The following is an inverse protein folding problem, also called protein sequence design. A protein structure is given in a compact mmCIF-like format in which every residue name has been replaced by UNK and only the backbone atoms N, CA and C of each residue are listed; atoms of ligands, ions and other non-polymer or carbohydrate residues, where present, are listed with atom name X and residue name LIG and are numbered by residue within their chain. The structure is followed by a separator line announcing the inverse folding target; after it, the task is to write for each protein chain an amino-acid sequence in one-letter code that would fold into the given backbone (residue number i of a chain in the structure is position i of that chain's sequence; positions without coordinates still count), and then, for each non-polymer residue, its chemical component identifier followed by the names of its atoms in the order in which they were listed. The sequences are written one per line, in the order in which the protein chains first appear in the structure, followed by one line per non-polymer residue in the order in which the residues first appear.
data_IF_889571551011
#
_entry.id   IF_889571551011
#
_cell.length_a   1.000
_cell.length_b   1.000
_cell.length_c   1.000
_cell.angle_alpha   90.00
_cell.angle_beta   90.00
_cell.angle_gamma   90.00
#
_symmetry.space_group_name_H-M   'P 1'
#
loop_
_entity.id
_entity.type
_entity.pdbx_description
1 polymer ?
#
# COMPACT_ATOMS: atom_id res chain seq x y z
N UNK A 1 -7.99 19.92 -6.13
CA UNK A 1 -8.70 18.85 -6.80
C UNK A 1 -8.76 17.66 -6.40
N UNK A 2 -9.76 16.81 -6.07
CA UNK A 2 -9.61 15.10 -5.73
C UNK A 2 -9.83 14.48 -6.99
N UNK A 3 -8.56 13.28 -7.06
CA UNK A 3 -8.84 12.25 -8.29
C UNK A 3 -9.94 10.95 -7.70
N UNK A 4 -10.42 10.47 -8.76
CA UNK A 4 -11.62 9.56 -8.18
C UNK A 4 -10.78 8.46 -8.24
N UNK A 5 -11.03 7.26 -6.86
CA UNK A 5 -10.57 6.14 -6.88
C UNK A 5 -11.53 4.82 -7.86
N UNK A 6 -10.82 4.59 -8.79
CA UNK A 6 -11.38 3.43 -9.36
C UNK A 6 -11.31 2.12 -8.64
N UNK A 7 -12.52 1.74 -8.41
CA UNK A 7 -12.53 0.25 -7.77
C UNK A 7 -12.59 -1.43 -8.38
N UNK A 8 -12.09 -2.33 -7.54
CA UNK A 8 -11.86 -3.58 -8.25
C UNK A 8 -13.02 -4.06 -9.32
N UNK A 9 -12.75 -4.81 -10.19
CA UNK A 9 -13.45 -4.61 -11.65
C UNK A 9 -12.67 -3.75 -12.67
N UNK A 10 -12.83 -2.51 -12.26
CA UNK A 10 -12.18 -1.47 -13.97
C UNK A 10 -10.62 -2.24 -13.82
N UNK A 11 -10.61 -2.09 -15.43
CA UNK A 11 -9.30 -3.29 -15.81
C UNK A 11 -7.93 -2.70 -15.52
N UNK A 12 -8.59 -1.77 -15.26
CA UNK A 12 -6.47 -0.56 -15.23
C UNK A 12 -5.80 -1.03 -14.28
N UNK A 13 -6.59 -1.70 -12.76
CA UNK A 13 -5.91 -2.40 -11.90
C UNK A 13 -5.81 -3.75 -12.20
N UNK A 14 -5.90 -4.48 -13.39
CA UNK A 14 -5.45 -5.89 -13.56
C UNK A 14 -4.54 -5.48 -14.94
N UNK A 15 -3.93 -4.66 -15.20
CA UNK A 15 -2.69 -4.36 -15.97
C UNK A 15 -1.57 -3.98 -15.24
N UNK A 16 -0.81 -4.44 -15.79
CA UNK A 16 1.17 -3.99 -15.84
C UNK A 16 1.38 -2.78 -15.92
N UNK A 17 1.86 -1.74 -14.81
CA UNK A 17 1.71 -0.37 -15.65
C UNK A 17 3.23 -0.39 -16.29
N UNK A 18 3.18 0.64 -17.01
CA UNK A 18 4.25 1.34 -18.00
C UNK A 18 5.41 2.07 -17.22
N UNK A 19 6.52 1.84 -17.45
CA UNK A 19 7.65 2.60 -16.91
C UNK A 19 7.79 3.97 -17.51
N UNK A 20 7.88 4.94 -16.50
CA UNK A 20 8.08 6.42 -16.55
C UNK A 20 9.63 6.67 -17.47
N UNK A 21 10.19 7.27 -18.41
CA UNK A 21 11.10 7.97 -18.58
C UNK A 21 11.30 9.18 -17.67
N UNK A 22 13.14 9.88 -17.59
CA UNK A 22 13.27 10.74 -16.92
C UNK A 22 12.26 11.91 -17.64
N UNK A 23 12.62 12.16 -18.40
CA UNK A 23 12.19 13.26 -19.25
C UNK A 23 10.49 13.28 -19.11
N UNK A 24 9.59 12.24 -19.33
CA UNK A 24 8.18 12.11 -18.61
C UNK A 24 8.29 12.68 -16.55
N UNK A 25 9.03 11.82 -16.18
CA UNK A 25 9.46 12.21 -14.60
C UNK A 25 8.72 13.71 -14.67
N UNK A 26 10.16 14.48 -15.03
CA UNK A 26 10.55 15.81 -14.95
C UNK A 26 8.99 16.45 -15.28
N UNK A 27 8.63 16.25 -15.99
CA UNK A 27 6.98 17.03 -16.78
C UNK A 27 6.11 17.83 -15.98
N UNK A 28 5.97 18.66 -16.15
CA UNK A 28 4.73 19.25 -15.06
C UNK A 28 3.50 18.44 -14.98
N UNK A 29 2.99 17.94 -15.93
CA UNK A 29 2.05 16.98 -15.90
C UNK A 29 2.35 15.84 -15.02
N UNK A 30 3.28 15.42 -14.96
CA UNK A 30 3.49 14.05 -13.63
C UNK A 30 4.01 14.67 -12.12
N UNK A 31 4.43 15.91 -12.39
CA UNK A 31 4.83 16.59 -10.87
C UNK A 31 3.46 17.01 -10.49
N UNK A 32 2.19 17.44 -10.94
CA UNK A 32 1.03 18.11 -10.67
C UNK A 32 0.26 16.70 -10.46
N UNK A 33 0.19 15.80 -11.35
CA UNK A 33 -0.33 14.30 -10.68
C UNK A 33 -0.07 14.27 -9.39
N UNK A 34 1.62 13.96 -8.77
CA UNK A 34 1.90 13.40 -7.37
C UNK A 34 1.22 14.22 -6.59
N UNK A 35 1.27 15.81 -6.53
CA UNK A 35 0.47 16.11 -5.82
C UNK A 35 -0.81 16.04 -6.20
N UNK A 36 -1.73 15.83 -6.80
CA UNK A 36 -2.66 15.47 -6.78
C UNK A 36 -3.49 13.92 -6.11
N UNK A 37 -2.42 12.79 -6.49
CA UNK A 37 -2.00 11.99 -5.70
C UNK A 37 -2.32 11.85 -4.29
N UNK A 38 -1.11 12.96 -3.54
CA UNK A 38 -0.88 12.65 -2.24
C UNK A 38 -2.50 13.80 -1.63
N UNK A 39 -2.98 14.44 -2.24
CA UNK A 39 -3.94 15.19 -1.74
C UNK A 39 -5.11 14.42 -2.13
N UNK A 40 -5.39 13.65 -2.83
CA UNK A 40 -6.15 12.23 -3.24
C UNK A 40 -5.90 11.11 -1.64
N UNK A 41 -4.46 10.81 -1.36
CA UNK A 41 -4.55 9.21 -0.45
C UNK A 41 -4.66 10.47 0.83
N UNK A 42 -4.65 11.37 1.18
CA UNK A 42 -4.56 12.11 2.59
C UNK A 42 -5.93 12.64 2.76
N UNK A 43 -6.89 12.60 2.12
CA UNK A 43 -8.38 12.56 1.54
C UNK A 43 -9.00 11.35 2.37
N UNK A 44 -8.59 10.16 1.58
CA UNK A 44 -8.91 8.96 1.50
C UNK A 44 -8.30 8.07 2.84
N UNK A 45 -7.88 8.95 3.89
CA UNK A 45 -7.15 8.70 4.80
C UNK A 45 -6.03 7.67 4.63
N UNK A 46 -5.73 7.21 3.05
CA UNK A 46 -4.91 6.22 3.13
C UNK A 46 -3.14 6.38 3.27
N UNK A 47 -2.73 4.94 3.14
CA UNK A 47 -1.28 5.55 3.06
C UNK A 47 -0.23 5.02 2.78
N UNK A 48 -0.98 4.91 1.23
CA UNK A 48 -0.53 4.56 0.13
C UNK A 48 -1.46 4.77 -1.14
N UNK A 49 -1.30 5.28 -1.80
CA UNK A 49 -1.86 5.23 -3.34
C UNK A 49 -0.79 4.94 -4.86
N UNK A 50 -1.46 4.03 -5.84
CA UNK A 50 -0.70 3.68 -6.66
C UNK A 50 -1.52 4.83 -8.27
N UNK A 51 -0.29 4.81 -9.08
CA UNK A 51 -1.85 5.25 -10.25
C UNK A 51 -2.05 4.45 -10.83
N UNK A 52 -2.57 3.47 -11.07
CA UNK A 52 -3.23 1.93 -11.67
C UNK A 52 -4.80 2.29 -10.92
N UNK A 53 -4.89 3.12 -9.27
CA UNK A 53 -5.79 3.48 -8.25
C UNK A 53 -6.47 4.43 -8.76
N UNK A 54 -6.21 5.35 -9.36
CA UNK A 54 -6.88 6.80 -10.10
C UNK A 54 -6.76 6.40 -11.57
N UNK A 55 -6.87 5.17 -12.31
CA UNK A 55 -6.73 5.09 -13.42
C UNK A 55 -5.65 5.12 -14.59
N UNK A 56 -4.77 5.88 -14.24
CA UNK A 56 -3.64 5.68 -14.66
C UNK A 56 -2.22 4.24 -14.79
N UNK A 57 -2.42 3.89 -16.10
CA UNK A 57 -1.46 2.30 -15.69
C UNK A 57 0.47 2.95 -16.67
N UNK A 58 0.63 3.86 -15.23
CA UNK A 58 2.28 4.05 -15.04
C UNK A 58 2.96 3.15 -13.74
N UNK A 59 4.04 3.52 -13.64
CA UNK A 59 4.58 2.53 -12.70
C UNK A 59 5.18 3.92 -11.88
N UNK A 60 4.19 4.73 -10.68
CA UNK A 60 4.37 5.41 -10.22
C UNK A 60 3.44 5.14 -8.64
N UNK A 61 4.04 5.48 -7.60
CA UNK A 61 3.19 5.44 -6.34
C UNK A 61 3.64 6.03 -5.20
N UNK A 62 2.81 7.07 -4.82
CA UNK A 62 2.67 7.88 -3.28
C UNK A 62 2.88 7.15 -1.86
N UNK A 63 3.55 7.27 -0.67
CA UNK A 63 3.32 6.69 0.42
C UNK A 63 3.67 7.82 1.50
N UNK A 64 2.48 7.46 2.71
CA UNK A 64 2.89 8.62 3.71
C UNK A 64 2.14 7.90 5.07
N UNK A 65 2.69 7.57 6.26
CA UNK A 65 2.21 6.96 7.32
C UNK A 65 2.41 7.99 8.33
N UNK A 66 1.22 8.83 8.51
CA UNK A 66 1.33 9.82 9.31
C UNK A 66 0.69 9.95 10.23
N UNK A 67 1.52 10.61 11.62
CA UNK A 67 1.71 10.49 12.79
C UNK A 67 0.34 10.12 13.47
N UNK A 68 -0.38 10.98 13.04
CA UNK A 68 -2.11 11.11 13.09
C UNK A 68 -2.96 10.37 12.87
N UNK A 69 -2.41 9.46 11.83
CA UNK A 69 -3.20 8.07 11.62
C UNK A 69 -2.52 7.13 13.10
N UNK A 70 -1.55 7.15 14.14
CA UNK A 70 -1.17 6.25 14.76
C UNK A 70 -1.17 6.41 16.04
N UNK A 71 -1.76 7.85 16.08
CA UNK A 71 -1.60 8.57 17.69
C UNK A 71 -2.67 7.61 18.91
N UNK A 72 -3.54 7.31 18.10
CA UNK A 72 -4.73 6.50 18.95
C UNK A 72 -4.49 4.73 18.86
N UNK A 73 -3.39 4.49 18.26
CA UNK A 73 -3.20 3.18 18.18
C UNK A 73 -2.03 2.32 19.63
N UNK A 74 -2.73 1.49 20.16
CA UNK A 74 -2.17 0.93 21.14
C UNK A 74 -0.13 0.46 20.87
N UNK A 75 0.31 0.85 21.98
CA UNK A 75 2.02 0.79 21.65
C UNK A 75 2.10 -0.83 21.57
N UNK A 76 1.64 -1.53 22.12
CA UNK A 76 1.85 -3.12 21.27
C UNK A 76 1.61 -3.34 20.42
N UNK A 77 0.86 -2.61 19.74
CA UNK A 77 -0.13 -2.90 18.28
C UNK A 77 1.16 -2.74 17.68
N UNK A 78 1.45 -1.04 17.38
CA UNK A 78 2.42 -0.82 16.59
C UNK A 78 3.91 -1.40 16.78
N UNK A 79 4.17 -1.79 18.21
CA UNK A 79 5.49 -2.72 18.11
C UNK A 79 5.30 -4.21 17.52
N UNK A 80 4.18 -4.84 17.50
CA UNK A 80 4.00 -5.85 16.82
C UNK A 80 4.13 -5.73 14.91
N UNK A 81 3.54 -4.52 14.76
CA UNK A 81 3.52 -4.40 13.36
C UNK A 81 5.05 -3.54 12.76
N UNK A 82 5.74 -3.18 14.00
CA UNK A 82 6.87 -2.21 13.52
C UNK A 82 6.45 -1.01 12.56
N UNK A 83 5.40 -0.73 13.18
CA UNK A 83 4.66 0.55 12.46
C UNK A 83 5.40 1.97 13.40
N UNK A 84 5.89 3.17 12.32
CA UNK A 84 6.58 4.12 12.90
C UNK A 84 5.65 5.20 11.55
N UNK A 85 5.65 6.09 12.23
CA UNK A 85 5.16 7.38 10.95
C UNK A 85 6.40 7.33 9.68
N UNK A 86 5.57 7.53 8.20
CA UNK A 86 6.56 7.70 7.68
C UNK A 86 6.39 8.70 7.03
N UNK A 87 7.45 9.24 6.45
CA UNK A 87 7.17 10.64 5.48
C UNK A 87 6.46 10.63 4.35
N UNK A 88 6.14 11.59 3.91
CA UNK A 88 5.84 11.34 2.43
C UNK A 88 6.75 11.65 1.34
N UNK A 89 6.86 10.56 0.54
CA UNK A 89 7.69 10.37 -0.51
C UNK A 89 6.99 9.50 -1.75
N UNK A 90 7.79 8.81 -2.64
CA UNK A 90 7.60 9.01 -4.17
C UNK A 90 7.90 7.89 -4.47
N UNK A 91 7.23 6.41 -5.00
CA UNK A 91 7.99 5.60 -5.71
C UNK A 91 8.16 5.62 -7.42
N UNK A 92 9.05 5.45 -8.39
CA UNK A 92 8.12 5.07 -9.53
C UNK A 92 9.74 4.07 -9.99
N UNK A 93 9.04 3.57 -11.19
CA UNK A 93 10.01 2.70 -11.28
C UNK A 93 10.24 1.75 -10.92
N UNK A 94 9.95 1.28 -9.59
CA UNK A 94 10.22 0.61 -8.53
C UNK A 94 10.45 -1.17 -8.94
N UNK A 95 11.58 -1.80 -8.38
CA UNK A 95 12.03 -3.01 -8.10
C UNK A 95 12.02 -3.57 -6.78
N UNK A 96 11.40 -4.15 -6.48
CA UNK A 96 10.81 -4.84 -5.01
C UNK A 96 12.00 -6.37 -5.13
N UNK A 97 12.84 -6.24 -3.97
CA UNK A 97 13.52 -7.30 -3.48
C UNK A 97 13.21 -7.79 -2.01
N UNK A 98 13.12 -9.08 -1.09
CA UNK A 98 12.88 -9.83 -0.46
C UNK A 98 14.48 -10.11 -0.17
N UNK A 99 14.80 -9.80 1.04
CA UNK A 99 15.96 -9.70 1.71
C UNK A 99 15.88 -10.75 2.73
N UNK A 100 14.82 -11.77 3.12
CA UNK A 100 14.79 -12.70 3.72
C UNK A 100 13.93 -13.48 4.03
N UNK A 101 13.62 -14.78 4.45
CA UNK A 101 12.18 -15.48 4.55
C UNK A 101 11.24 -15.17 5.08
N UNK A 102 11.38 -14.44 6.36
CA UNK A 102 10.44 -13.83 7.06
C UNK A 102 9.62 -13.19 6.71
N UNK A 103 8.23 -13.64 7.30
CA UNK A 103 6.95 -12.74 6.87
C UNK A 103 6.18 -13.04 8.28
N UNK A 104 4.78 -11.89 7.84
CA UNK A 104 3.81 -11.95 9.04
C UNK A 104 2.69 -11.50 8.18
N UNK A 105 1.43 -11.88 9.24
CA UNK A 105 0.43 -11.70 8.72
C UNK A 105 -0.67 -10.55 9.47
N UNK A 106 -0.98 -9.95 8.75
CA UNK A 106 -2.01 -8.63 9.03
C UNK A 106 -2.77 -8.69 8.43
N UNK A 107 -4.60 -8.43 8.57
CA UNK A 107 -5.48 -7.40 8.01
C UNK A 107 -4.92 -6.01 6.96
N UNK A 108 -5.21 -6.15 6.02
CA UNK A 108 -5.05 -5.39 5.37
C UNK A 108 -6.08 -4.69 4.86
N UNK A 109 -6.78 -3.68 4.01
CA UNK A 109 -7.72 -2.71 3.24
C UNK A 109 -6.69 -2.37 2.00
N UNK A 110 -7.62 -1.61 1.07
CA UNK A 110 -7.44 -0.99 0.22
C UNK A 110 -8.37 -0.27 -0.41
N UNK A 111 -7.78 1.13 -0.99
CA UNK A 111 -9.10 2.09 -1.35
C UNK A 111 -9.70 1.88 -2.69
N UNK A 112 -9.28 0.67 -3.22
CA UNK A 112 -10.08 0.39 -4.54
C UNK A 112 -10.56 -0.90 -4.18
N UNK A 113 -10.75 -1.25 -3.27
CA UNK A 113 -11.04 -2.32 -2.34
C UNK A 113 -12.23 -1.98 -1.28
N UNK A 114 -13.15 -0.88 -1.25
CA UNK A 114 -13.39 -0.53 -0.14
C UNK A 114 -14.76 -0.76 0.56
N UNK A 115 -14.02 -0.59 1.66
CA UNK A 115 -15.03 -1.90 2.89
C UNK A 115 -15.21 -2.99 3.42
N UNK A 116 -13.71 -3.64 2.39
CA UNK A 116 -13.59 -4.98 3.27
C UNK A 116 -11.98 -4.80 3.74
N UNK A 117 -11.76 -5.79 4.28
CA UNK A 117 -10.13 -5.95 4.63
C UNK A 117 -9.61 -8.00 4.63
N UNK A 118 -8.89 -8.18 4.74
CA UNK A 118 -8.51 -9.78 4.74
C UNK A 118 -7.16 -9.60 5.03
N UNK A 119 -6.51 -11.18 5.74
CA UNK A 119 -5.38 -11.26 6.13
C UNK A 119 -4.77 -11.69 4.93
N UNK A 120 -3.14 -11.13 5.14
CA UNK A 120 -2.41 -10.68 3.98
C UNK A 120 -1.03 -11.51 4.69
N UNK A 121 -0.34 -12.24 3.87
CA UNK A 121 0.65 -12.73 4.52
C UNK A 121 1.79 -11.89 3.52
N UNK A 122 2.90 -11.30 3.85
CA UNK A 122 3.78 -10.41 3.30
C UNK A 122 4.98 -10.36 4.09
N UNK A 123 6.66 -10.09 3.62
CA UNK A 123 7.47 -10.17 4.13
C UNK A 123 7.95 -9.30 4.59
N UNK A 124 8.33 -9.73 5.92
CA UNK A 124 9.02 -8.47 6.90
C UNK A 124 10.21 -7.41 6.87
N UNK A 125 11.27 -7.81 5.80
CA UNK A 125 12.14 -6.72 4.75
C UNK A 125 12.03 -7.49 3.51
N UNK A 126 12.28 -5.72 2.88
CA UNK A 126 12.45 -5.52 1.43
C UNK A 126 13.17 -4.10 1.44
N UNK A 127 13.75 -4.39 0.54
CA UNK A 127 14.54 -3.56 -0.58
C UNK A 127 13.59 -3.34 -2.07
N UNK A 128 13.83 -1.30 -1.99
CA UNK A 128 12.97 -1.11 -2.95
C UNK A 128 13.94 -0.63 -3.64
N UNK A 129 14.78 -0.59 -5.51
CA UNK A 129 15.63 0.39 -6.15
C UNK A 129 14.09 1.14 -7.01
N UNK A 130 14.36 2.21 -6.85
CA UNK A 130 13.20 3.13 -7.95
C UNK A 130 14.04 4.68 -7.85
N UNK A 131 13.20 5.44 -8.76
CA UNK A 131 13.51 6.87 -9.17
C UNK A 131 12.51 7.63 -7.55
N UNK A 132 12.79 9.10 -7.23
CA UNK A 132 12.17 10.01 -6.53
C UNK A 132 10.66 10.13 -7.82
N UNK A 133 10.76 11.48 -7.08
CA UNK A 133 10.23 12.25 -8.00
C UNK A 133 11.03 13.47 -8.82
N UNK A 134 12.00 13.42 -8.83
CA UNK A 134 13.22 13.95 -9.42
C UNK A 134 14.15 13.31 -10.69
N UNK A 135 13.73 11.93 -10.72
CA UNK A 135 14.00 11.05 -11.48
C UNK A 135 15.54 10.57 -10.97
N UNK A 136 15.72 10.69 -9.51
CA UNK A 136 17.17 10.12 -9.00
C UNK A 136 16.93 8.56 -8.21
N UNK A 137 17.94 8.19 -8.58
CA UNK A 137 17.68 6.96 -8.02
C UNK A 137 17.86 6.73 -6.59
N UNK A 138 16.97 6.11 -5.94
CA UNK A 138 16.98 5.65 -4.31
C UNK A 138 16.82 4.15 -4.68
N UNK A 139 17.38 4.13 -2.66
CA UNK A 139 17.02 2.78 -2.40
C UNK A 139 16.90 2.46 -1.04
N UNK A 140 15.85 1.94 -1.00
CA UNK A 140 14.73 2.05 0.31
C UNK A 140 14.99 0.40 1.04
N UNK A 141 15.44 0.65 2.35
CA UNK A 141 15.29 -0.60 2.94
C UNK A 141 14.46 -0.31 4.03
N UNK A 142 13.34 -1.40 3.77
CA UNK A 142 12.34 -1.17 4.83
C UNK A 142 11.99 -2.78 5.66
N UNK A 143 11.25 -2.66 6.24
CA UNK A 143 10.63 -3.53 7.23
C UNK A 143 9.79 -3.47 8.03
N UNK A 144 9.08 -4.31 8.71
CA UNK A 144 7.18 -4.57 9.59
C UNK A 144 6.56 -3.97 8.79
N UNK A 145 5.45 -2.64 8.87
CA UNK A 145 4.16 -2.17 8.03
C UNK A 145 5.04 -1.44 6.82
N UNK A 146 6.20 -0.86 7.18
CA UNK A 146 6.02 -0.24 6.12
C UNK A 146 6.93 -0.82 4.90
N UNK A 147 7.57 -2.10 5.35
CA UNK A 147 7.72 -3.23 4.20
C UNK A 147 6.69 -3.38 3.41
N UNK A 148 5.60 -4.06 4.27
CA UNK A 148 4.17 -4.12 3.59
C UNK A 148 3.27 -3.03 2.69
N UNK A 149 3.43 -1.79 3.11
CA UNK A 149 3.12 -0.63 2.27
C UNK A 149 3.73 -0.87 0.80
N UNK A 150 4.75 -0.59 0.92
CA UNK A 150 6.03 -0.62 -0.33
C UNK A 150 5.35 -2.03 -1.30
N UNK A 151 5.08 -3.41 -0.64
CA UNK A 151 4.55 -4.32 -1.03
C UNK A 151 3.57 -4.32 -1.62
N UNK A 152 2.02 -3.59 -0.89
CA UNK A 152 0.99 -3.27 -1.42
C UNK A 152 1.01 -2.56 -2.50
N UNK A 153 1.25 -1.04 -2.85
CA UNK A 153 1.78 -0.16 -3.85
C UNK A 153 2.45 -1.07 -4.94
N UNK A 154 3.35 -1.58 -4.87
CA UNK A 154 4.17 -2.49 -5.92
C UNK A 154 3.15 -3.71 -6.56
N UNK A 155 2.06 -3.80 -5.67
CA UNK A 155 1.61 -5.46 -6.50
C UNK A 155 0.50 -4.06 -7.50
N UNK A 156 -0.13 -3.26 -6.88
CA UNK A 156 -0.86 -2.49 -7.63
C UNK A 156 -0.26 -1.75 -9.25
N UNK A 157 0.95 -1.72 -9.33
CA UNK A 157 1.93 -1.46 -10.50
C UNK A 157 1.92 -3.04 -11.34
N UNK A 158 2.00 -4.18 -11.19
CA UNK A 158 2.05 -5.52 -11.12
C UNK A 158 0.64 -5.63 -11.79
N UNK A 159 -0.77 -5.38 -11.63
CA UNK A 159 -1.78 -5.19 -11.35
C UNK A 159 -2.22 -6.54 -10.81
N UNK A 160 -1.83 -6.76 -9.36
CA UNK A 160 -2.23 -7.71 -8.24
C UNK A 160 -3.01 -6.65 -7.00
N UNK A 161 -4.10 -6.91 -6.28
CA UNK A 161 -4.39 -6.63 -5.37
C UNK A 161 -4.80 -7.22 -4.26
N UNK A 162 -4.70 -6.51 -3.10
CA UNK A 162 -4.53 -7.72 -2.05
C UNK A 162 -5.34 -9.43 -1.78
N UNK A 163 -6.59 -8.74 -2.64
CA UNK A 163 -7.59 -9.82 -2.41
C UNK A 163 -7.16 -11.24 -3.13
N UNK A 164 -5.97 -10.92 -4.17
CA UNK A 164 -5.64 -11.80 -4.67
C UNK A 164 -4.51 -12.86 -3.80
N UNK A 165 -3.80 -12.19 -3.01
CA UNK A 165 -2.99 -12.59 -2.25
C UNK A 165 -3.61 -13.25 -0.37
N UNK A 166 -5.09 -12.97 -0.51
CA UNK A 166 -5.47 -12.66 0.85
C UNK A 166 -5.98 -14.19 1.32
N UNK A 167 -5.72 -14.92 2.61
CA UNK A 167 -6.01 -15.45 3.29
C UNK A 167 -8.05 -15.95 2.91
N UNK A 168 -8.10 -16.13 1.82
CA UNK A 168 -9.87 -16.11 1.22
C UNK A 168 -10.86 -16.40 2.73
N UNK A 169 -10.62 -16.97 3.34
CA UNK A 169 -11.76 -17.35 4.43
C UNK A 169 -12.01 -16.12 5.97
N UNK A 170 -10.68 -15.18 5.59
CA UNK A 170 -10.68 -14.14 6.37
C UNK A 170 -10.89 -12.89 5.77
N UNK A 171 -11.65 -12.72 4.78
CA UNK A 171 -12.24 -11.70 4.07
C UNK A 171 -13.61 -11.22 4.90
N UNK A 172 -13.24 -10.15 5.24
CA UNK A 172 -14.65 -8.98 6.13
C UNK A 172 -14.51 -7.71 5.67
N UNK A 173 -15.65 -7.24 6.25
CA UNK A 173 -16.23 -5.95 5.81
C UNK A 173 -15.72 -5.37 7.24
N UNK A 174 -15.73 -3.70 6.91
CA UNK A 174 -15.07 -3.45 7.84
C UNK A 174 -15.63 -3.00 8.95
N UNK A 175 -17.24 -3.03 9.25
CA UNK A 175 -17.81 -3.24 10.19
C UNK A 175 -17.63 -4.46 10.79
N UNK A 176 -17.71 -5.89 10.34
CA UNK A 176 -17.35 -7.15 11.02
C UNK A 176 -15.80 -6.65 11.58
N UNK A 177 -14.92 -6.52 10.97
CA UNK A 177 -13.61 -6.20 11.80
C UNK A 177 -13.28 -5.35 12.57
N UNK A 178 -14.88 -4.38 12.54
CA UNK A 178 -14.03 -3.75 14.26
C UNK A 178 -14.64 -4.30 15.10
N UNK A 179 -16.00 -5.11 14.87
CA UNK A 179 -16.82 -5.36 15.98
C UNK A 179 -16.31 -6.59 16.21
N UNK A 180 -15.55 -7.47 16.21
CA UNK A 180 -15.40 -8.84 16.19
C UNK A 180 -13.50 -9.15 16.18
N UNK A 181 -13.15 -8.54 15.10
CA UNK A 181 -11.46 -8.98 14.96
C UNK A 181 -10.63 -7.57 15.53
N UNK A 182 -10.86 -6.33 15.91
CA UNK A 182 -9.68 -5.47 16.27
C UNK A 182 -8.95 -6.02 17.65
N UNK A 183 -9.72 -6.05 18.26
CA UNK A 183 -8.94 -7.05 19.76
C UNK A 183 -8.12 -8.19 19.66
N UNK A 184 -8.63 -9.07 18.64
CA UNK A 184 -8.11 -10.48 18.44
C UNK A 184 -6.38 -10.37 17.46
N UNK A 185 -6.24 -11.41 18.43
CA UNK A 185 -4.65 -11.27 17.92
C UNK A 185 -5.11 -11.98 16.16
N UNK A 186 -4.04 -11.91 15.57
CA UNK A 186 -3.79 -12.48 14.44
C UNK A 186 -4.09 -14.18 14.11
N UNK A 187 -3.40 -14.92 15.32
CA UNK A 187 -3.27 -16.71 15.64
C UNK A 187 -5.18 -16.98 16.31
N UNK A 188 -5.56 -15.69 17.07
CA UNK A 188 -7.14 -16.43 17.23
C UNK A 188 -8.01 -15.77 16.08
N UNK A 189 -7.92 -15.17 15.15
CA UNK A 189 -8.29 -14.93 13.92
C UNK A 189 -8.28 -15.94 12.94
N UNK A 190 -7.30 -16.44 12.66
CA UNK A 190 -6.97 -17.69 12.22
C UNK A 190 -7.60 -19.20 12.48
N UNK A 191 -7.81 -19.74 13.69
CA UNK A 191 -8.40 -20.30 14.18
C UNK A 191 -9.85 -20.42 14.63
N UNK A 192 -10.35 -19.36 14.30
CA UNK A 192 -11.90 -19.41 13.70
C UNK A 192 -12.29 -19.20 12.46
N UNK A 193 -11.29 -18.62 11.87
CA UNK A 193 -11.71 -18.19 9.91
C UNK A 193 -11.25 -19.30 9.65
N UNK A 194 -9.89 -19.40 9.79
CA UNK A 194 -8.60 -20.15 9.08
C UNK A 194 -9.27 -21.80 8.32
#
# INVERSE_FOLDING_TARGET
MKLKIVQAGDPVLRKQSRALSKEEIGSPSIQHLIELMRDTMRDAPGVGLAAPQIGESIQLAVIEDREAYITDVPADQLAERQRSPIPFHVIINPKLLFLDNSSAQFFEGCLSVAGFSAIVDRALKVRVECLNERGEEITIKAQGWYARILQHEIDHLNGTLYVDRMKTRTLTTAENMFRFWKSQSIQQVLAELG
#
